data_IF_669021168462
#
_entry.id   IF_669021168462
#
_cell.length_a   1.000
_cell.length_b   1.000
_cell.length_c   1.000
_cell.angle_alpha   90.00
_cell.angle_beta   90.00
_cell.angle_gamma   90.00
#
_symmetry.space_group_name_H-M   'P 1'
#
loop_
_entity.id
_entity.type
_entity.pdbx_description
1 polymer ?
#
# COMPACT_ATOMS: atom_id res chain seq x y z
N UNK A 1 3.46 -2.90 -15.19
CA UNK A 1 2.27 -3.63 -16.09
C UNK A 1 2.34 -3.88 -17.31
N UNK A 2 1.94 -2.72 -18.41
CA UNK A 2 1.95 -2.41 -19.44
C UNK A 2 3.20 -3.09 -20.43
N UNK A 3 4.33 -2.23 -19.76
CA UNK A 3 5.14 -2.72 -20.51
C UNK A 3 5.89 -4.29 -20.36
N UNK A 4 5.79 -5.09 -19.39
CA UNK A 4 5.96 -5.96 -18.54
C UNK A 4 5.01 -7.47 -19.37
N UNK A 5 3.81 -7.07 -20.20
CA UNK A 5 3.36 -7.50 -20.77
C UNK A 5 3.59 -7.50 -22.14
N UNK A 6 3.48 -5.80 -22.81
CA UNK A 6 4.62 -5.83 -24.33
C UNK A 6 5.70 -7.00 -24.60
N UNK A 7 6.92 -7.07 -23.79
CA UNK A 7 7.75 -7.65 -23.83
C UNK A 7 8.31 -8.99 -23.44
N UNK A 8 6.75 -9.79 -23.20
CA UNK A 8 6.53 -11.20 -22.81
C UNK A 8 7.66 -11.56 -21.80
N UNK A 9 8.19 -10.88 -20.72
CA UNK A 9 8.78 -11.42 -19.61
C UNK A 9 8.58 -12.70 -18.97
N UNK A 10 9.60 -13.58 -19.26
CA UNK A 10 9.30 -14.98 -18.91
C UNK A 10 9.43 -15.19 -17.06
N UNK A 11 8.03 -14.24 -16.98
CA UNK A 11 7.77 -14.42 -15.22
C UNK A 11 6.66 -14.08 -15.10
N UNK A 12 5.63 -14.53 -13.85
CA UNK A 12 4.87 -14.64 -13.00
C UNK A 12 4.76 -13.11 -12.61
N UNK A 13 3.45 -12.46 -12.81
CA UNK A 13 3.42 -11.03 -12.78
C UNK A 13 2.30 -10.71 -12.34
N UNK A 14 1.49 -10.47 -10.78
CA UNK A 14 0.21 -9.77 -10.09
C UNK A 14 0.49 -8.52 -9.77
N UNK A 15 -0.59 -7.84 -10.32
CA UNK A 15 -0.61 -6.72 -9.73
C UNK A 15 -2.24 -6.47 -8.90
N UNK A 16 -1.92 -5.92 -8.00
CA UNK A 16 -2.80 -5.42 -6.63
C UNK A 16 -3.23 -3.87 -7.05
N UNK A 17 -4.40 -3.44 -7.32
CA UNK A 17 -4.80 -2.02 -7.30
C UNK A 17 -5.80 -1.23 -6.06
N UNK A 18 -5.59 -1.56 -5.07
CA UNK A 18 -6.55 -1.08 -3.45
C UNK A 18 -7.13 0.72 -4.57
N UNK A 19 -8.35 0.43 -4.62
CA UNK A 19 -9.15 1.93 -4.98
C UNK A 19 -10.04 2.46 -3.90
N UNK A 20 -9.74 3.64 -3.50
CA UNK A 20 -10.80 4.00 -2.65
C UNK A 20 -10.49 5.88 -2.99
N UNK A 21 -11.74 6.29 -2.18
CA UNK A 21 -11.49 7.84 -2.54
C UNK A 21 -11.65 8.28 -0.85
N UNK A 22 -10.82 9.25 0.04
CA UNK A 22 -10.72 9.56 0.47
C UNK A 22 -11.44 11.02 0.85
N UNK A 23 -12.91 10.33 0.75
CA UNK A 23 -14.42 11.83 1.21
C UNK A 23 -14.54 12.21 2.24
N UNK A 24 -14.69 13.57 2.16
CA UNK A 24 -15.47 14.35 3.24
C UNK A 24 -16.73 13.25 2.90
N UNK A 25 -17.34 13.05 4.11
CA UNK A 25 -18.91 12.54 4.27
C UNK A 25 -19.55 12.43 5.68
N UNK A 26 -20.65 12.57 6.20
CA UNK A 26 -21.57 12.20 7.67
C UNK A 26 -20.73 11.04 7.97
N UNK A 27 -20.46 9.72 7.49
CA UNK A 27 -20.19 8.52 7.36
C UNK A 27 -18.67 8.31 7.29
N UNK A 28 -17.71 9.35 6.97
CA UNK A 28 -16.58 9.47 7.40
C UNK A 28 -15.94 9.08 8.01
N UNK A 29 -14.82 8.02 7.99
CA UNK A 29 -13.79 8.19 9.21
C UNK A 29 -13.72 9.12 10.05
N UNK A 30 -13.96 8.92 11.51
CA UNK A 30 -13.32 9.94 12.70
C UNK A 30 -12.05 9.39 12.77
N UNK A 31 -11.37 10.47 13.73
CA UNK A 31 -10.40 10.40 14.52
C UNK A 31 -10.48 9.43 15.79
N UNK A 32 -9.98 8.45 16.49
CA UNK A 32 -10.46 7.67 16.96
C UNK A 32 -11.96 6.32 16.63
N UNK A 33 -12.25 6.35 15.60
CA UNK A 33 -12.23 5.64 14.98
C UNK A 33 -11.69 4.04 14.69
N UNK A 34 -12.38 2.75 15.51
CA UNK A 34 -11.09 1.59 15.30
C UNK A 34 -12.18 0.54 14.19
N UNK A 35 -10.69 0.33 13.10
CA UNK A 35 -11.01 -0.47 12.28
C UNK A 35 -10.43 -1.73 12.56
N UNK A 36 -11.03 -2.85 11.63
CA UNK A 36 -10.78 -4.27 11.97
C UNK A 36 -10.44 -4.49 10.73
N UNK A 37 -9.10 -4.66 10.53
CA UNK A 37 -8.47 -5.43 9.03
C UNK A 37 -8.92 -6.35 8.70
N UNK A 38 -8.55 -6.98 7.51
CA UNK A 38 -8.66 -8.11 6.86
C UNK A 38 -7.90 -9.42 7.35
N UNK A 39 -6.44 -8.97 7.89
CA UNK A 39 -5.57 -9.99 8.58
C UNK A 39 -5.58 -9.93 10.54
N UNK A 40 -7.26 -9.56 10.88
CA UNK A 40 -7.72 -9.69 11.91
C UNK A 40 -7.24 -8.47 13.12
N UNK A 41 -6.41 -7.99 12.61
CA UNK A 41 -5.73 -6.91 13.36
C UNK A 41 -6.33 -5.76 13.55
N UNK A 42 -6.67 -4.95 14.65
CA UNK A 42 -7.33 -3.74 14.90
C UNK A 42 -6.49 -2.72 14.83
N UNK A 43 -7.07 -1.48 14.22
CA UNK A 43 -6.52 -0.15 14.21
C UNK A 43 -6.93 1.18 14.29
N UNK A 44 -6.52 1.78 15.48
CA UNK A 44 -7.35 3.13 15.60
C UNK A 44 -6.89 4.36 14.70
N UNK A 45 -7.49 4.93 13.73
CA UNK A 45 -7.50 5.96 13.10
C UNK A 45 -7.09 7.41 13.76
N UNK A 46 -5.80 7.60 14.31
CA UNK A 46 -5.43 8.59 14.99
C UNK A 46 -5.11 9.93 13.85
N UNK A 47 -4.79 9.73 12.82
CA UNK A 47 -4.89 10.60 11.67
C UNK A 47 -5.97 9.79 10.42
N UNK A 48 -6.57 10.32 9.87
CA UNK A 48 -7.83 9.79 8.88
C UNK A 48 -7.04 10.31 7.48
N UNK A 49 -5.68 11.28 7.24
CA UNK A 49 -5.15 11.46 6.29
C UNK A 49 -3.66 10.89 6.19
N UNK A 50 -3.57 9.89 7.27
CA UNK A 50 -2.99 8.44 7.00
C UNK A 50 -3.66 7.32 6.15
N UNK A 51 -4.82 7.16 5.54
CA UNK A 51 -5.51 6.06 5.06
C UNK A 51 -4.70 5.41 4.16
N UNK A 52 -3.98 5.89 3.56
CA UNK A 52 -3.35 4.98 2.07
C UNK A 52 -2.43 3.65 2.56
N UNK A 53 -1.95 4.11 3.79
CA UNK A 53 -1.11 2.72 4.48
C UNK A 53 -2.49 1.48 4.92
N UNK A 54 -3.31 2.00 5.61
CA UNK A 54 -4.39 1.15 5.88
C UNK A 54 -5.10 0.10 4.74
N UNK A 55 -5.38 0.94 3.65
CA UNK A 55 -5.87 0.47 2.35
C UNK A 55 -5.17 -0.46 2.17
N UNK A 56 -3.18 -0.53 1.93
CA UNK A 56 -2.55 -0.81 1.47
C UNK A 56 -2.28 -2.63 1.96
N UNK A 57 -2.15 -2.19 3.34
CA UNK A 57 -2.31 -3.62 4.49
C UNK A 57 -3.18 -4.39 3.94
N UNK A 58 -4.64 -4.18 3.90
CA UNK A 58 -5.95 -4.86 2.98
C UNK A 58 -5.12 -5.65 1.81
N UNK A 59 -4.92 -4.60 0.87
CA UNK A 59 -4.11 -5.13 -0.55
C UNK A 59 -3.10 -6.38 -0.18
N UNK A 60 -2.42 -6.03 0.65
CA UNK A 60 -0.91 -6.60 0.48
C UNK A 60 -1.50 -8.19 1.06
N UNK A 61 -2.20 -8.36 2.27
CA UNK A 61 -2.79 -9.41 3.10
C UNK A 61 -3.32 -10.03 2.26
N UNK A 62 -4.88 -9.71 1.47
CA UNK A 62 -5.45 -10.34 -0.12
C UNK A 62 -4.63 -10.78 -0.49
N UNK A 63 -3.35 -10.40 -1.05
CA UNK A 63 -2.75 -10.99 -2.02
C UNK A 63 -1.48 -11.87 -1.50
N UNK A 64 -1.27 -11.36 -0.72
CA UNK A 64 -0.13 -12.92 -0.27
C UNK A 64 -1.00 -14.32 0.38
N UNK A 65 -2.10 -14.07 0.46
CA UNK A 65 -3.50 -14.84 0.78
C UNK A 65 -3.82 -15.89 -0.47
N UNK A 66 -4.06 -15.39 -1.48
CA UNK A 66 -4.57 -16.04 -2.93
C UNK A 66 -3.15 -16.22 -3.82
N UNK A 67 -1.88 -15.82 -3.76
CA UNK A 67 -0.72 -16.14 -3.88
C UNK A 67 0.20 -16.70 -3.93
N UNK A 68 1.29 -17.54 -4.17
CA UNK A 68 2.24 -17.73 -3.81
C UNK A 68 3.30 -16.85 -4.68
N UNK A 69 3.70 -15.96 -3.69
CA UNK A 69 4.54 -14.97 -4.34
C UNK A 69 6.21 -15.11 -3.95
N UNK A 70 7.16 -14.80 -4.61
CA UNK A 70 8.61 -14.94 -4.11
C UNK A 70 8.93 -13.86 -4.11
N UNK A 71 8.67 -12.11 -4.56
CA UNK A 71 8.53 -11.24 -3.91
C UNK A 71 7.28 -10.14 -4.22
N UNK A 72 7.49 -9.00 -3.61
CA UNK A 72 6.59 -7.97 -3.18
C UNK A 72 6.51 -6.72 -3.30
N UNK A 73 6.77 -5.64 -4.70
CA UNK A 73 7.04 -4.26 -4.20
C UNK A 73 5.69 -3.70 -4.28
N UNK A 74 5.73 -3.06 -3.18
CA UNK A 74 4.22 -1.61 -3.11
C UNK A 74 5.04 -0.66 -3.15
N UNK A 75 4.51 0.07 -4.24
CA UNK A 75 4.39 1.71 -4.32
C UNK A 75 3.37 2.48 -4.12
N UNK A 76 3.35 3.96 -3.17
CA UNK A 76 2.81 4.80 -2.98
C UNK A 76 3.07 6.40 -2.92
N UNK A 77 2.39 7.37 -3.37
CA UNK A 77 2.65 8.59 -2.55
C UNK A 77 2.40 8.70 -1.09
N UNK A 78 3.27 7.81 -0.36
CA UNK A 78 2.31 7.90 0.72
C UNK A 78 2.65 9.28 1.91
N UNK A 79 4.07 9.64 1.73
CA UNK A 79 3.76 10.71 3.03
C UNK A 79 4.69 11.91 1.90
N UNK A 80 4.41 12.74 2.61
CA UNK A 80 4.99 14.61 2.53
C UNK A 80 6.53 14.24 2.86
N UNK A 81 6.43 13.75 3.68
CA UNK A 81 7.95 13.44 4.48
C UNK A 81 9.03 12.79 3.77
N UNK A 82 8.68 11.91 2.90
CA UNK A 82 9.55 11.69 2.05
C UNK A 82 10.61 12.85 1.19
N UNK A 83 9.27 13.62 0.69
CA UNK A 83 10.15 14.71 -0.17
C UNK A 83 11.01 16.26 0.42
N UNK A 84 10.69 15.71 2.20
CA UNK A 84 11.32 17.02 2.33
C UNK A 84 12.48 16.33 3.17
N UNK A 85 12.81 14.88 3.01
CA UNK A 85 13.99 13.92 3.12
C UNK A 85 14.64 14.09 2.10
N UNK A 86 13.89 13.65 0.93
CA UNK A 86 15.12 12.89 -0.40
C UNK A 86 14.65 14.31 -1.58
N UNK A 87 14.11 15.22 -0.80
CA UNK A 87 13.48 15.84 -2.65
C UNK A 87 12.58 15.16 -3.34
N UNK A 88 12.26 15.50 -4.36
CA UNK A 88 11.38 14.94 -5.76
C UNK A 88 12.13 14.24 -6.66
N UNK A 89 13.33 14.28 -6.39
CA UNK A 89 13.86 13.24 -7.56
C UNK A 89 14.21 11.52 -7.44
N UNK A 90 14.59 11.69 -6.14
CA UNK A 90 14.68 10.39 -5.56
C UNK A 90 13.02 10.18 -4.53
N UNK A 91 12.60 8.68 -4.39
CA UNK A 91 12.12 7.50 -3.65
C UNK A 91 12.80 7.67 -2.77
N UNK A 92 11.79 7.09 -1.50
CA UNK A 92 12.12 6.64 -0.52
C UNK A 92 11.89 4.91 -0.87
N UNK A 93 13.11 4.15 0.11
CA UNK A 93 12.61 3.07 -0.04
C UNK A 93 12.84 2.04 1.29
N UNK A 94 11.63 1.54 1.57
CA UNK A 94 11.91 0.65 2.95
C UNK A 94 12.20 -0.94 2.41
N UNK A 95 12.69 -1.69 2.79
CA UNK A 95 13.67 -2.98 2.95
C UNK A 95 13.38 -3.83 4.13
N UNK A 96 12.77 -4.93 4.54
CA UNK A 96 12.57 -5.81 5.55
C UNK A 96 13.98 -6.37 5.97
N UNK A 97 14.55 -6.71 4.94
CA UNK A 97 15.62 -7.54 4.25
C UNK A 97 17.18 -7.17 3.66
N UNK A 98 17.90 -7.75 4.02
CA UNK A 98 19.33 -6.43 3.26
C UNK A 98 19.67 -7.34 1.82
N UNK A 99 19.06 -8.74 1.89
CA UNK A 99 18.74 -9.57 0.72
C UNK A 99 18.36 -9.47 -0.48
N UNK A 100 17.33 -8.41 -0.87
CA UNK A 100 16.41 -7.87 -1.47
C UNK A 100 17.27 -6.66 -2.86
#
# INVERSE_FOLDING_TARGET
>A
MRAIAQLQLPINVVATVPLCENMISGNATKVSDIYTLRAGLTVEAMNIDAEGRIVLADALDCTIEKHSLCAIVDVATLTGAMVIVLGELYTGVSIPSPLL
#
